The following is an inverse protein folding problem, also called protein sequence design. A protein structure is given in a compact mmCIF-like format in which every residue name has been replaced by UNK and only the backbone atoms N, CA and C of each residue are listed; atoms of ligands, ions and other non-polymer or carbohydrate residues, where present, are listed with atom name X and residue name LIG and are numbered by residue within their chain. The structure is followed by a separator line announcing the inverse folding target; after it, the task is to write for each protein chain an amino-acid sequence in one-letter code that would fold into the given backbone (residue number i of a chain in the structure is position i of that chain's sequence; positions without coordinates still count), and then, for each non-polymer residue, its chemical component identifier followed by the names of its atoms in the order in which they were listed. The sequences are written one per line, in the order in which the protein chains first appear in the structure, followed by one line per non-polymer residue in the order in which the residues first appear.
data_IF_423539089788
#
_entry.id   IF_423539089788
#
_cell.length_a   1.000
_cell.length_b   1.000
_cell.length_c   1.000
_cell.angle_alpha   90.00
_cell.angle_beta   90.00
_cell.angle_gamma   90.00
#
_symmetry.space_group_name_H-M   'P 1'
#
loop_
_entity.id
_entity.type
_entity.pdbx_description
1 polymer ?
#
# COMPACT_ATOMS: atom_id res chain seq x y z
N UNK A 1 3.74 3.52 11.31
CA UNK A 1 3.91 3.93 9.72
C UNK A 1 5.06 3.94 8.86
N UNK A 2 6.25 3.20 10.30
CA UNK A 2 7.04 2.26 8.90
C UNK A 2 6.59 1.20 8.10
N UNK A 3 5.81 0.75 9.05
CA UNK A 3 5.74 -0.95 8.18
C UNK A 3 4.13 -0.28 7.12
N UNK A 4 3.91 0.88 6.94
CA UNK A 4 3.28 1.12 5.67
C UNK A 4 3.73 1.72 4.76
N UNK A 5 4.73 2.44 4.97
CA UNK A 5 6.03 3.02 3.95
C UNK A 5 6.78 1.84 3.66
N UNK A 6 6.95 0.99 4.11
CA UNK A 6 8.28 -0.25 3.91
C UNK A 6 7.16 -1.33 2.92
N UNK A 7 5.74 -1.48 3.09
CA UNK A 7 4.86 -2.21 2.72
C UNK A 7 4.59 -1.51 1.07
N UNK A 8 4.53 -0.18 1.29
CA UNK A 8 4.76 0.41 -0.31
C UNK A 8 5.60 0.29 -0.83
N UNK A 9 6.94 0.20 -0.62
CA UNK A 9 8.19 -0.01 -1.00
C UNK A 9 8.33 -1.47 -1.91
N UNK A 10 8.19 -2.69 -0.98
CA UNK A 10 7.92 -3.65 -1.66
C UNK A 10 6.91 -3.79 -2.39
N UNK A 11 5.42 -3.58 -2.29
CA UNK A 11 4.92 -3.57 -3.35
C UNK A 11 5.39 -2.94 -4.66
N UNK A 12 5.87 -1.34 -5.03
CA UNK A 12 6.25 -1.12 -6.25
C UNK A 12 7.39 -1.91 -6.78
N UNK A 13 8.24 -2.65 -5.66
CA UNK A 13 9.31 -3.42 -6.43
C UNK A 13 8.77 -4.53 -7.15
N UNK A 14 7.64 -5.00 -6.62
CA UNK A 14 6.82 -6.51 -7.17
C UNK A 14 6.56 -5.95 -8.26
N UNK A 15 6.38 -5.20 -8.95
CA UNK A 15 5.79 -4.64 -10.13
C UNK A 15 3.91 -3.84 -9.56
N UNK A 16 3.52 -3.67 -8.33
CA UNK A 16 2.47 -2.89 -8.07
C UNK A 16 1.67 -1.92 -8.69
N UNK A 17 2.61 -1.11 -9.70
CA UNK A 17 2.47 0.36 -10.16
C UNK A 17 2.02 -0.34 -12.01
N UNK A 18 2.18 -1.70 -12.28
CA UNK A 18 1.38 -2.12 -13.54
C UNK A 18 0.76 -3.17 -13.08
N UNK A 19 0.65 -3.38 -12.23
CA UNK A 19 -0.20 -4.81 -11.85
C UNK A 19 -1.64 -4.44 -11.24
N UNK A 20 -1.30 -3.13 -10.25
CA UNK A 20 -2.12 -3.05 -9.02
C UNK A 20 -2.11 -1.62 -9.09
N UNK A 21 -2.11 -0.86 -9.84
CA UNK A 21 -1.95 0.66 -9.79
C UNK A 21 -2.96 1.61 -8.98
N UNK A 22 -3.91 0.87 -8.47
CA UNK A 22 -5.28 1.42 -8.13
C UNK A 22 -5.16 1.45 -6.90
N UNK A 23 -4.59 -0.14 -6.16
CA UNK A 23 -4.52 -0.61 -4.57
C UNK A 23 -2.89 0.47 -4.22
N UNK A 24 -2.11 0.20 -4.99
CA UNK A 24 -1.06 0.89 -4.49
C UNK A 24 -1.37 2.79 -4.30
N UNK A 25 -2.17 3.40 -5.15
CA UNK A 25 -2.23 4.66 -5.06
C UNK A 25 -2.92 4.91 -4.00
N UNK A 26 -4.48 4.06 -3.54
CA UNK A 26 -4.63 4.15 -2.55
C UNK A 26 -3.93 4.21 -1.17
N UNK A 27 -2.93 2.80 -1.13
CA UNK A 27 -2.26 2.77 0.20
C UNK A 27 -1.32 4.20 0.31
N UNK A 28 -0.76 4.79 -0.90
CA UNK A 28 -0.22 6.00 -0.98
C UNK A 28 -0.62 6.90 -0.12
N UNK A 29 -2.07 7.73 -1.02
CA UNK A 29 -3.04 8.27 -0.10
C UNK A 29 -3.21 8.19 1.22
N UNK A 30 -3.71 6.93 1.52
CA UNK A 30 -4.10 6.50 3.09
C UNK A 30 -2.46 7.19 3.86
N UNK A 31 -1.51 6.94 3.25
CA UNK A 31 -0.27 7.16 4.29
C UNK A 31 0.17 9.02 4.33
N UNK A 32 -0.35 9.55 3.46
CA UNK A 32 -0.07 10.84 2.99
C UNK A 32 -1.05 11.35 3.72
N UNK A 33 -2.49 11.23 4.02
CA UNK A 33 -3.41 11.12 5.30
C UNK A 33 -3.10 11.02 6.32
N UNK A 34 -2.51 10.36 6.62
CA UNK A 34 -1.92 9.72 8.32
C UNK A 34 -1.06 10.79 8.62
N UNK A 35 0.15 10.97 7.70
CA UNK A 35 1.26 11.95 7.79
C UNK A 35 0.65 13.29 8.32
N UNK A 36 -0.21 13.53 7.44
CA UNK A 36 -1.15 15.02 7.76
C UNK A 36 -2.15 15.38 9.36
N UNK A 37 -2.65 14.53 9.60
CA UNK A 37 -3.19 13.77 10.96
C UNK A 37 -2.52 13.91 11.68
N UNK A 38 -1.08 13.19 11.56
CA UNK A 38 -0.28 13.28 12.57
C UNK A 38 0.39 14.72 12.87
N UNK A 39 0.90 15.81 11.50
CA UNK A 39 1.05 16.85 11.84
C UNK A 39 -0.06 17.87 12.74
N UNK A 40 -1.15 17.30 12.31
CA UNK A 40 -2.16 18.08 13.19
C UNK A 40 -2.20 17.46 14.23
N UNK A 41 -2.21 16.41 14.95
CA UNK A 41 -1.76 15.60 16.15
C UNK A 41 -2.94 14.96 16.34
N UNK A 42 -3.84 14.68 15.69
CA UNK A 42 -5.07 13.83 15.30
C UNK A 42 -4.62 12.32 15.19
N UNK A 43 -3.62 11.39 16.27
CA UNK A 43 -3.13 10.82 16.56
C UNK A 43 -3.87 9.15 15.87
N UNK A 44 -5.42 9.40 16.49
CA UNK A 44 -6.19 8.26 16.35
C UNK A 44 -6.70 8.38 14.36
N UNK A 45 -6.60 9.50 13.94
CA UNK A 45 -7.10 8.90 12.55
C UNK A 45 -5.62 8.82 12.01
N UNK A 46 -4.68 9.70 12.19
CA UNK A 46 -3.41 9.43 12.02
C UNK A 46 -2.89 7.68 11.45
N UNK A 47 -3.28 6.75 13.14
CA UNK A 47 -3.25 5.66 13.28
C UNK A 47 -3.90 4.72 12.21
N UNK A 48 -5.46 5.11 12.10
CA UNK A 48 -6.37 4.48 11.50
C UNK A 48 -6.03 4.55 10.04
N UNK A 49 -5.46 5.80 9.71
CA UNK A 49 -5.10 5.87 8.15
C UNK A 49 -4.04 5.03 7.73
N UNK A 50 -2.81 5.07 8.66
CA UNK A 50 -1.72 4.07 8.64
C UNK A 50 -2.04 2.90 8.05
N UNK A 51 -3.02 2.27 8.83
CA UNK A 51 -3.32 0.97 9.05
C UNK A 51 -4.07 0.73 7.39
N UNK A 52 -5.20 1.27 7.06
CA UNK A 52 -5.50 1.27 5.58
C UNK A 52 -4.30 1.29 4.86
N UNK A 53 -3.48 2.24 4.66
CA UNK A 53 -1.94 2.35 4.24
C UNK A 53 -1.13 0.64 4.17
N UNK A 54 -1.16 0.26 5.11
CA UNK A 54 -0.68 -1.05 5.32
C UNK A 54 -1.84 -2.20 4.54
N UNK A 55 -2.90 -2.04 4.74
CA UNK A 55 -3.46 -3.00 4.36
C UNK A 55 -3.77 -2.93 2.76
N UNK A 56 -3.75 -1.63 2.12
CA UNK A 56 -3.72 -1.39 0.64
C UNK A 56 -2.34 -2.35 -0.22
N UNK A 57 -1.65 -1.50 0.49
CA UNK A 57 0.07 -1.89 0.18
C UNK A 57 0.12 -3.20 0.13
N UNK A 58 -0.17 -4.01 1.14
CA UNK A 58 -0.48 -5.60 1.06
C UNK A 58 -1.35 -6.49 -0.04
N UNK A 59 -2.55 -5.24 0.08
CA UNK A 59 -3.18 -5.85 -1.02
C UNK A 59 -2.59 -5.97 -2.65
N UNK A 60 -2.30 -4.57 -3.06
CA UNK A 60 -1.07 -4.11 -3.63
C UNK A 60 -0.25 -4.90 -4.47
N UNK A 61 0.74 -5.84 -2.98
CA UNK A 61 1.87 -6.76 -3.45
C UNK A 61 1.01 -7.94 -4.05
N UNK A 62 0.03 -8.47 -3.13
CA UNK A 62 -0.52 -9.64 -3.41
C UNK A 62 -0.84 -9.91 -4.84
N UNK A 63 -1.76 -8.72 -5.43
CA UNK A 63 -2.13 -8.41 -6.81
C UNK A 63 -0.79 -8.49 -7.76
N UNK A 64 -0.28 -8.02 -7.67
CA UNK A 64 1.50 -7.57 -8.43
C UNK A 64 1.95 -9.02 -8.31
N UNK A 65 2.04 -10.18 -7.25
CA UNK A 65 2.77 -11.12 -6.59
C UNK A 65 1.95 -12.89 -7.97
N UNK A 66 0.56 -12.26 -7.84
CA UNK A 66 -0.38 -13.36 -8.46
C UNK A 66 -0.60 -13.00 -9.87
N UNK A 67 -0.17 -11.46 -10.56
CA UNK A 67 -0.14 -11.80 -11.64
C UNK A 67 1.52 -12.11 -12.22
N UNK A 68 2.16 -12.02 -10.98
CA UNK A 68 3.48 -13.03 -11.53
C UNK A 68 2.65 -14.43 -11.68
N UNK A 69 1.83 -15.02 -10.98
CA UNK A 69 1.86 -16.65 -11.12
C UNK A 69 1.20 -16.85 -12.16
N UNK A 70 1.10 -15.87 -13.32
CA UNK A 70 0.39 -16.05 -14.66
C UNK A 70 1.50 -16.90 -15.71
N UNK A 71 2.03 -18.50 -15.29
CA UNK A 71 2.08 -19.56 -16.19
C UNK A 71 0.91 -20.16 -16.33
N UNK A 72 0.11 -19.67 -17.63
CA UNK A 72 -0.36 -20.92 -18.02
C UNK A 72 0.25 -21.97 -18.72
N UNK A 73 0.30 -23.16 -18.42
CA UNK A 73 1.21 -24.40 -19.22
C UNK A 73 0.16 -25.41 -19.07
N UNK A 74 0.08 -25.84 -20.73
CA UNK A 74 -1.19 -25.85 -21.39
C UNK A 74 -1.79 -27.90 -21.01
#
# INVERSE_FOLDING_TARGET
MSDARQAIAVAREAGAADHAPDALRAAQAYLDSALRNLAKKEYELAKINAIEAKKDAQNALALAAGSSTKNPNP
#
